data_IF_050874162175
#
_entry.id   IF_050874162175
#
_cell.length_a   1.000
_cell.length_b   1.000
_cell.length_c   1.000
_cell.angle_alpha   90.00
_cell.angle_beta   90.00
_cell.angle_gamma   90.00
#
_symmetry.space_group_name_H-M   'P 1'
#
loop_
_entity.id
_entity.type
_entity.pdbx_description
1 polymer ?
#
# COMPACT_ATOMS: atom_id res chain seq x y z
N UNK A 1 7.50 6.91 -9.41
CA UNK A 1 6.39 7.50 -9.84
C UNK A 1 5.94 8.79 -10.45
N UNK A 2 5.15 8.83 -10.66
CA UNK A 2 4.67 9.97 -11.03
C UNK A 2 3.32 10.61 -10.09
N UNK A 3 3.87 12.02 -9.89
CA UNK A 3 2.51 12.48 -9.21
C UNK A 3 3.22 13.11 -7.97
N UNK A 4 3.37 13.32 -6.81
CA UNK A 4 3.51 13.23 -5.46
C UNK A 4 2.53 12.54 -4.36
N UNK A 5 3.14 11.84 -3.82
CA UNK A 5 2.50 11.36 -2.57
C UNK A 5 2.11 12.32 -1.99
N UNK A 6 0.92 12.40 -0.66
CA UNK A 6 0.59 13.36 0.11
C UNK A 6 -1.14 13.21 0.22
N UNK A 7 -1.29 13.72 1.36
CA UNK A 7 -2.99 13.77 1.87
C UNK A 7 -3.85 14.65 1.15
N UNK A 8 -4.74 14.09 0.75
CA UNK A 8 -5.76 15.15 0.11
C UNK A 8 -6.77 16.09 0.92
N UNK A 9 -6.55 15.30 2.36
CA UNK A 9 -7.60 16.23 3.32
C UNK A 9 -6.50 17.70 3.74
N UNK A 10 -5.16 17.19 3.64
CA UNK A 10 -4.21 18.34 4.28
C UNK A 10 -3.59 19.13 2.77
N UNK A 11 -3.45 18.54 2.25
CA UNK A 11 -3.13 19.43 0.75
C UNK A 11 -1.23 19.07 1.41
N UNK A 12 -0.72 18.06 2.20
CA UNK A 12 0.85 18.26 2.71
C UNK A 12 1.15 16.85 1.80
N UNK A 13 2.45 17.32 1.33
CA UNK A 13 3.31 16.27 0.58
C UNK A 13 3.71 15.16 0.84
N UNK A 14 4.07 13.97 0.92
CA UNK A 14 4.47 12.86 1.83
C UNK A 14 5.90 12.43 1.11
N UNK A 15 6.50 11.46 1.43
CA UNK A 15 7.80 10.95 0.91
C UNK A 15 7.83 9.59 1.08
N UNK A 16 8.18 8.61 0.29
CA UNK A 16 8.72 6.98 0.01
C UNK A 16 10.05 6.94 0.15
N UNK A 17 10.57 6.05 1.31
CA UNK A 17 11.36 5.57 1.43
C UNK A 17 12.66 6.74 2.27
N UNK A 18 12.72 8.37 1.86
CA UNK A 18 13.10 9.23 2.19
C UNK A 18 12.89 10.32 1.20
N UNK A 19 12.39 10.19 0.07
CA UNK A 19 12.47 10.23 -1.01
C UNK A 19 11.01 11.32 -1.33
N UNK A 20 10.90 12.49 -1.63
CA UNK A 20 9.27 12.97 -1.40
C UNK A 20 9.64 14.54 -1.91
N UNK A 21 8.13 15.02 -2.24
CA UNK A 21 8.23 16.56 -1.74
C UNK A 21 7.70 16.97 0.15
N UNK A 22 7.97 18.45 -0.10
CA UNK A 22 7.89 18.91 1.33
C UNK A 22 7.14 20.27 0.85
N UNK A 23 5.87 20.15 1.77
CA UNK A 23 5.39 21.69 1.94
C UNK A 23 3.44 21.17 1.37
N UNK A 24 2.95 22.44 1.44
CA UNK A 24 1.52 22.08 0.39
C UNK A 24 2.03 21.92 -0.76
N UNK A 25 0.96 21.30 -0.93
CA UNK A 25 1.14 20.46 -2.82
C UNK A 25 -0.44 21.41 -3.38
N UNK A 26 -0.91 21.68 -4.45
CA UNK A 26 -2.22 21.92 -4.85
C UNK A 26 -2.82 20.68 -5.16
N UNK A 27 -3.79 19.91 -5.57
CA UNK A 27 -4.90 18.97 -5.77
C UNK A 27 -4.38 18.26 -6.71
N UNK A 28 -4.13 19.19 -7.69
CA UNK A 28 -3.47 18.83 -8.80
C UNK A 28 -2.19 18.37 -8.83
N UNK A 29 -1.05 18.42 -8.09
CA UNK A 29 -0.07 17.75 -7.77
C UNK A 29 -0.12 16.45 -6.50
N UNK A 30 -1.26 16.71 -6.29
CA UNK A 30 -1.35 15.41 -5.72
C UNK A 30 -2.35 13.66 -6.19
N UNK A 31 -2.29 13.89 -7.09
CA UNK A 31 -3.06 13.30 -8.15
C UNK A 31 -2.50 13.52 -9.47
N UNK A 32 -1.76 12.15 -9.82
CA UNK A 32 -1.50 11.98 -11.15
C UNK A 32 -2.16 12.35 -12.66
N UNK A 33 -1.71 12.75 -13.05
CA UNK A 33 -3.09 13.08 -14.60
C UNK A 33 -2.95 12.24 -15.46
N UNK A 34 -4.14 11.53 -15.82
CA UNK A 34 -3.82 10.30 -16.99
C UNK A 34 -3.25 10.39 -18.29
N UNK A 35 -3.28 11.77 -18.66
CA UNK A 35 -2.28 12.07 -20.01
C UNK A 35 -0.41 12.02 -19.70
N UNK A 36 -0.50 12.66 -18.79
CA UNK A 36 0.92 12.41 -17.73
C UNK A 36 1.60 11.05 -17.50
N UNK A 37 0.34 10.28 -17.15
CA UNK A 37 0.78 9.12 -17.16
C UNK A 37 0.82 8.35 -18.39
N UNK A 38 -0.02 8.58 -19.50
CA UNK A 38 0.52 7.57 -21.00
C UNK A 38 2.01 7.93 -21.29
N UNK A 39 2.27 9.57 -21.31
CA UNK A 39 3.36 10.25 -21.86
C UNK A 39 4.64 9.76 -21.40
N UNK A 40 4.56 9.34 -20.21
CA UNK A 40 5.89 8.83 -19.52
C UNK A 40 5.20 7.48 -19.64
N UNK A 41 4.45 6.69 -19.51
CA UNK A 41 4.60 5.06 -19.76
C UNK A 41 5.61 4.92 -21.68
N UNK A 42 4.84 5.78 -21.94
CA UNK A 42 5.44 6.19 -23.24
C UNK A 42 7.10 6.08 -23.93
N UNK A 43 7.23 7.04 -23.44
CA UNK A 43 8.86 7.79 -23.24
C UNK A 43 9.72 6.97 -22.39
N UNK A 44 8.94 6.24 -21.56
CA UNK A 44 10.02 5.10 -21.17
C UNK A 44 9.69 3.67 -20.69
N UNK A 45 9.03 3.20 -21.24
CA UNK A 45 8.76 1.88 -21.14
C UNK A 45 8.56 1.05 -20.13
N UNK A 46 8.53 1.40 -18.96
CA UNK A 46 8.28 0.97 -17.17
C UNK A 46 7.19 -0.41 -17.59
N UNK A 47 7.52 -1.14 -17.08
CA UNK A 47 6.39 -2.28 -16.80
C UNK A 47 5.33 -2.14 -15.82
N UNK A 48 6.00 -1.24 -14.83
CA UNK A 48 4.82 -1.16 -13.66
C UNK A 48 5.17 0.20 -13.28
N UNK A 49 3.64 1.27 -13.02
CA UNK A 49 3.84 2.78 -12.83
C UNK A 49 3.02 2.78 -11.50
N UNK A 50 3.80 3.33 -10.75
CA UNK A 50 3.36 4.10 -9.05
C UNK A 50 2.43 5.34 -9.72
N UNK A 51 1.31 5.35 -9.18
CA UNK A 51 0.45 6.51 -9.24
C UNK A 51 0.11 7.32 -7.72
N UNK A 52 -0.32 8.73 -7.61
CA UNK A 52 -0.64 9.08 -6.35
C UNK A 52 -2.24 9.40 -6.98
N UNK A 53 -2.97 9.24 -6.25
CA UNK A 53 -4.16 8.71 -5.65
C UNK A 53 -5.13 9.05 -4.49
N UNK A 54 -4.24 10.14 -3.73
CA UNK A 54 -4.94 10.84 -2.65
C UNK A 54 -3.98 10.01 -1.32
N UNK A 55 -3.23 9.00 -1.16
CA UNK A 55 -2.90 8.45 -0.87
C UNK A 55 -1.45 8.58 0.06
N UNK A 56 -1.12 8.89 1.48
CA UNK A 56 0.03 8.41 1.91
C UNK A 56 0.64 7.43 2.70
N UNK A 57 2.09 7.83 3.24
CA UNK A 57 2.71 6.93 3.83
C UNK A 57 2.19 6.85 5.09
N UNK A 58 2.97 5.87 6.34
CA UNK A 58 2.19 5.82 7.52
C UNK A 58 1.16 5.22 8.68
N UNK A 59 0.75 5.55 9.52
CA UNK A 59 -0.67 5.44 9.86
C UNK A 59 -1.56 6.42 9.59
N UNK A 60 -1.25 7.70 9.45
CA UNK A 60 -2.34 8.73 9.45
C UNK A 60 -2.63 9.13 8.24
N UNK A 61 -3.06 8.31 7.60
CA UNK A 61 -3.54 8.47 6.34
C UNK A 61 -4.59 9.27 6.42
N UNK A 62 -6.24 9.41 7.00
CA UNK A 62 -7.07 9.84 6.99
C UNK A 62 -7.25 10.03 8.48
N UNK A 63 -8.03 11.58 8.65
CA UNK A 63 -8.65 11.68 9.66
C UNK A 63 -10.15 11.43 9.93
N UNK A 64 -10.77 10.51 8.87
CA UNK A 64 -12.12 10.03 8.90
C UNK A 64 -12.00 8.98 7.99
N UNK A 65 -12.67 7.70 8.43
CA UNK A 65 -13.63 6.65 7.03
C UNK A 65 -13.06 7.32 5.80
N UNK A 66 -12.32 6.88 4.64
CA UNK A 66 -12.08 7.95 3.57
C UNK A 66 -13.33 7.43 2.69
N UNK A 67 -13.81 8.57 1.97
CA UNK A 67 -14.82 8.45 1.14
C UNK A 67 -14.68 9.20 -0.15
N UNK A 68 -15.05 8.68 -1.42
CA UNK A 68 -14.67 8.76 -3.04
C UNK A 68 -13.49 10.63 -2.99
N UNK A 69 -14.17 11.06 -2.02
CA UNK A 69 -13.60 12.46 -2.20
C UNK A 69 -12.11 12.65 -1.19
N UNK A 70 -11.49 11.76 -1.24
CA UNK A 70 -10.30 11.71 0.07
C UNK A 70 -9.61 10.33 -0.65
N UNK A 71 -9.79 9.71 -1.44
CA UNK A 71 -9.41 8.25 -1.95
C UNK A 71 -9.58 8.45 -3.56
N UNK A 72 -8.90 8.69 -4.63
CA UNK A 72 -9.17 9.27 -6.36
C UNK A 72 -9.28 7.88 -6.91
N UNK A 73 -9.80 7.26 -6.81
CA UNK A 73 -10.72 5.45 -7.40
C UNK A 73 -11.02 5.78 -8.72
N UNK A 74 -11.93 6.48 -9.03
CA UNK A 74 -12.23 7.26 -10.57
C UNK A 74 -10.85 7.57 -11.11
N UNK A 75 -9.82 8.48 -10.79
CA UNK A 75 -8.03 8.78 -11.14
C UNK A 75 -7.74 7.10 -11.65
N UNK A 76 -7.76 5.87 -11.10
CA UNK A 76 -6.90 4.76 -11.09
C UNK A 76 -7.59 3.76 -12.03
N UNK A 77 -9.14 4.49 -12.62
CA UNK A 77 -10.00 4.17 -13.98
C UNK A 77 -9.29 4.94 -15.25
N UNK A 78 -9.25 6.40 -14.85
CA UNK A 78 -9.32 6.93 -16.05
C UNK A 78 -7.77 6.92 -16.45
N UNK A 79 -6.61 6.45 -15.50
CA UNK A 79 -5.53 6.38 -16.22
C UNK A 79 -5.19 4.68 -16.72
N UNK A 80 -5.79 3.79 -16.30
CA UNK A 80 -6.25 2.53 -16.62
C UNK A 80 -6.55 2.34 -18.43
N UNK A 81 -7.65 3.42 -18.58
CA UNK A 81 -8.39 3.38 -19.87
C UNK A 81 -7.71 4.03 -20.79
N UNK A 82 -6.32 5.14 -20.39
CA UNK A 82 -5.18 5.45 -21.31
C UNK A 82 -4.15 4.28 -21.66
N UNK A 83 -3.55 3.67 -20.43
CA UNK A 83 -2.70 2.97 -20.11
C UNK A 83 -3.05 0.96 -19.70
N UNK A 84 -3.79 1.08 -20.64
CA UNK A 84 -4.91 -0.47 -20.48
C UNK A 84 -3.78 -1.66 -20.09
N UNK A 85 -2.64 -1.31 -20.56
CA UNK A 85 -1.50 -2.72 -20.87
C UNK A 85 -0.91 -2.75 -19.86
N UNK A 86 -0.33 -1.33 -18.83
CA UNK A 86 0.35 -0.89 -17.84
C UNK A 86 -0.15 -1.24 -16.52
N UNK A 87 0.87 -2.17 -15.60
CA UNK A 87 0.69 -2.83 -14.35
C UNK A 87 0.94 -1.31 -13.68
N UNK A 88 -0.26 -1.38 -13.19
CA UNK A 88 -0.37 0.42 -12.02
C UNK A 88 0.13 -0.98 -10.46
N UNK A 89 0.97 0.42 -10.07
CA UNK A 89 0.85 -0.09 -8.74
C UNK A 89 0.34 1.31 -7.43
N UNK A 90 0.16 0.92 -6.39
CA UNK A 90 -0.77 1.76 -5.48
C UNK A 90 0.19 1.72 -4.28
N UNK A 91 0.56 2.34 -4.13
CA UNK A 91 1.61 3.09 -2.66
C UNK A 91 0.83 3.56 -1.87
N UNK A 92 1.28 3.63 -0.25
CA UNK A 92 0.21 3.86 0.89
C UNK A 92 -0.89 3.50 1.32
N UNK A 93 -0.71 1.90 1.01
CA UNK A 93 -1.94 1.66 0.78
C UNK A 93 -2.16 0.38 2.03
N UNK A 94 -1.45 0.51 2.96
CA UNK A 94 -2.23 -0.06 4.27
C UNK A 94 -3.70 0.40 4.79
N UNK A 95 -4.26 -0.79 5.42
CA UNK A 95 -5.77 -0.15 5.76
C UNK A 95 -5.99 0.19 7.50
N UNK A 96 -4.84 -0.07 8.07
CA UNK A 96 -4.81 0.59 9.20
C UNK A 96 -5.89 -0.35 10.05
N UNK A 97 -5.57 -1.53 11.05
CA UNK A 97 -7.03 -2.75 11.50
C UNK A 97 -7.02 -1.77 12.36
N UNK A 98 -8.32 -1.40 12.56
CA UNK A 98 -8.53 -1.01 14.03
C UNK A 98 -8.65 -1.76 15.16
N UNK A 99 -8.58 -2.49 14.93
CA UNK A 99 -8.20 -3.96 16.21
C UNK A 99 -7.18 -3.85 16.82
N UNK A 100 -6.06 -3.27 16.14
CA UNK A 100 -4.86 -3.53 16.12
C UNK A 100 -4.46 -2.09 17.06
N UNK A 101 -5.20 -1.15 16.52
CA UNK A 101 -5.39 0.13 16.99
C UNK A 101 -5.57 0.33 18.36
N UNK A 102 -6.66 -0.61 18.68
CA UNK A 102 -7.46 -0.71 20.14
C UNK A 102 -6.57 -1.34 21.01
N UNK A 103 -5.73 -2.48 20.76
CA UNK A 103 -4.82 -3.78 21.35
C UNK A 103 -3.94 -2.43 21.47
N UNK A 104 -2.75 -1.94 20.98
CA UNK A 104 -1.62 -0.95 21.03
C UNK A 104 -2.17 -0.04 21.95
N UNK A 105 -3.76 0.88 21.95
CA UNK A 105 -3.91 1.59 23.05
C UNK A 105 -4.15 1.04 24.31
N UNK A 106 -4.61 -0.12 24.67
CA UNK A 106 -5.16 -0.42 25.52
C UNK A 106 -3.94 -1.33 26.42
N UNK A 107 -3.03 -1.44 25.39
CA UNK A 107 -1.47 -2.06 26.25
C UNK A 107 -0.63 -0.50 26.01
N UNK A 108 -0.95 0.59 26.48
CA UNK A 108 0.24 1.77 27.10
C UNK A 108 0.50 2.46 25.78
N UNK A 109 -0.22 1.98 24.82
CA UNK A 109 -0.09 3.28 23.08
C UNK A 109 -0.49 4.21 23.00
N UNK A 110 -0.56 4.79 22.49
CA UNK A 110 -1.02 6.29 22.47
C UNK A 110 -1.71 6.25 20.92
N UNK A 111 -1.75 5.78 19.93
CA UNK A 111 -2.19 6.22 18.61
C UNK A 111 -3.40 6.74 18.61
N UNK A 112 -3.89 7.96 18.25
CA UNK A 112 -5.18 8.97 17.50
C UNK A 112 -5.44 8.03 17.11
N UNK A 113 -7.17 8.44 16.61
CA UNK A 113 -8.19 7.92 15.52
C UNK A 113 -7.29 7.86 14.17
N UNK A 114 -7.21 6.74 13.54
CA UNK A 114 -6.51 7.11 11.79
C UNK A 114 -7.40 5.96 11.48
N UNK A 115 -7.45 6.07 9.88
CA UNK A 115 -7.48 5.43 9.07
C UNK A 115 -7.22 4.85 8.09
N UNK A 116 -6.47 3.83 7.35
CA UNK A 116 -6.27 3.53 6.36
C UNK A 116 -7.32 3.44 4.88
N UNK A 117 -6.65 2.98 3.79
CA UNK A 117 -7.22 2.60 2.72
C UNK A 117 -8.12 1.21 2.93
N UNK A 118 -9.16 1.49 2.35
CA UNK A 118 -10.67 0.12 2.47
C UNK A 118 -9.95 -0.88 1.58
N UNK A 119 -9.91 -1.80 2.42
CA UNK A 119 -9.77 -3.07 1.48
C UNK A 119 -10.62 -3.23 0.51
N UNK A 120 -11.62 -2.80 0.23
CA UNK A 120 -12.76 -2.94 -0.99
C UNK A 120 -12.53 -1.67 -2.32
N UNK A 121 -11.72 -0.80 -1.58
CA UNK A 121 -11.55 0.41 -3.00
C UNK A 121 -10.14 0.00 -3.02
N UNK A 122 -9.21 -0.61 -2.53
CA UNK A 122 -8.15 -1.52 -3.14
C UNK A 122 -8.36 -2.66 -4.61
N UNK A 123 -9.31 -3.13 -3.82
CA UNK A 123 -10.27 -4.49 -4.75
C UNK A 123 -10.67 -3.58 -5.96
N UNK A 124 -11.02 -2.63 -5.86
CA UNK A 124 -11.76 -1.95 -6.91
C UNK A 124 -10.43 -1.21 -7.79
N UNK A 125 -9.49 -0.96 -7.32
CA UNK A 125 -8.25 -0.50 -8.29
C UNK A 125 -7.88 -1.37 -8.67
N UNK A 126 -7.68 -2.41 -8.13
CA UNK A 126 -7.55 -4.19 -9.03
C UNK A 126 -8.18 -4.73 -10.32
N UNK A 127 -9.50 -4.35 -9.82
CA UNK A 127 -10.28 -4.28 -11.65
C UNK A 127 -9.95 -3.32 -12.34
N UNK A 128 -9.36 -2.32 -11.84
CA UNK A 128 -8.71 -1.22 -12.89
C UNK A 128 -7.23 -1.32 -13.40
N UNK A 129 -6.65 -2.55 -13.15
CA UNK A 129 -5.45 -2.50 -13.94
C UNK A 129 -4.73 -2.29 -12.43
N UNK A 130 -4.70 -2.47 -10.75
CA UNK A 130 -3.85 -2.01 -10.13
C UNK A 130 -3.18 -4.12 -9.98
N UNK A 131 -1.98 -3.99 -9.71
CA UNK A 131 -1.21 -5.48 -9.45
C UNK A 131 -0.23 -5.23 -8.55
N UNK A 132 0.14 -4.68 -8.23
CA UNK A 132 1.19 -3.90 -7.16
C UNK A 132 0.57 -2.88 -5.89
N UNK A 133 0.45 -3.74 -4.40
CA UNK A 133 -0.03 -2.73 -3.47
C UNK A 133 0.94 -3.03 -2.33
N UNK A 134 1.42 -1.97 -1.83
CA UNK A 134 2.16 -1.51 -0.87
C UNK A 134 1.69 -1.73 0.17
N UNK A 135 1.97 -2.56 0.91
CA UNK A 135 1.43 -2.91 2.78
C UNK A 135 2.74 -2.95 3.68
N UNK A 136 3.19 -2.10 4.68
CA UNK A 136 3.38 -2.06 5.83
C UNK A 136 3.17 -1.61 7.20
N UNK A 137 2.72 -0.97 6.61
CA UNK A 137 1.86 -0.20 8.27
C UNK A 137 1.08 -1.57 9.31
N UNK A 138 -0.19 -1.87 8.30
CA UNK A 138 -1.29 -3.14 8.80
C UNK A 138 0.17 -3.79 9.61
N UNK A 139 1.37 -4.14 9.43
CA UNK A 139 2.25 -4.92 9.36
C UNK A 139 2.94 -4.80 10.95
N UNK A 140 3.62 -3.59 11.11
CA UNK A 140 4.27 -2.79 12.07
C UNK A 140 3.12 -2.36 13.25
N UNK A 141 1.49 -2.69 12.90
CA UNK A 141 0.39 -2.27 13.73
C UNK A 141 0.26 -3.93 14.46
N UNK A 142 0.43 -4.65 13.97
CA UNK A 142 -0.26 -5.99 13.90
C UNK A 142 0.89 -6.56 14.71
N UNK A 143 2.73 -6.57 14.74
CA UNK A 143 3.90 -6.44 15.79
C UNK A 143 3.60 -6.12 16.63
N UNK A 144 3.50 -4.71 16.66
CA UNK A 144 3.49 -4.07 17.80
C UNK A 144 2.17 -4.03 18.62
N UNK A 145 0.86 -4.07 18.24
CA UNK A 145 0.11 -4.65 19.23
C UNK A 145 -0.04 -6.15 19.78
N UNK A 146 1.03 -7.02 19.36
CA UNK A 146 1.45 -8.43 19.76
C UNK A 146 2.45 -8.04 20.49
N UNK A 147 3.33 -7.62 20.62
CA UNK A 147 4.66 -7.50 21.77
C UNK A 147 3.79 -6.58 23.09
N UNK A 148 2.88 -5.62 22.47
CA UNK A 148 2.57 -4.63 23.74
C UNK A 148 1.21 -5.70 24.83
N UNK A 149 0.83 -6.25 23.77
CA UNK A 149 -0.11 -6.98 24.69
C UNK A 149 0.53 -8.33 25.69
N UNK A 150 1.30 -8.94 25.12
CA UNK A 150 2.48 -9.79 25.69
C UNK A 150 2.83 -9.86 26.60
N UNK A 151 3.97 -8.60 26.73
CA UNK A 151 4.68 -7.99 27.77
C UNK A 151 3.62 -7.47 28.93
N UNK A 152 2.69 -7.03 28.83
CA UNK A 152 1.87 -6.44 30.05
C UNK A 152 0.89 -7.72 30.29
N UNK A 153 0.39 -9.10 29.79
CA UNK A 153 0.13 -10.27 30.47
C UNK A 153 1.22 -10.85 30.61
N UNK A 154 2.24 -11.03 30.89
CA UNK A 154 3.84 -11.60 31.08
C UNK A 154 4.88 -11.01 31.94
N UNK A 155 5.19 -10.01 32.74
CA UNK A 155 5.61 -9.17 33.41
C UNK A 155 6.99 -9.99 33.40
N UNK A 156 7.44 -11.44 33.88
CA UNK A 156 8.60 -11.61 34.50
C UNK A 156 9.08 -12.30 32.51
N UNK A 157 8.50 -12.15 32.10
CA UNK A 157 9.07 -12.77 30.67
C UNK A 157 9.76 -11.92 30.28
N UNK A 158 11.52 -12.12 29.94
CA UNK A 158 12.68 -11.28 29.10
C UNK A 158 13.06 -12.41 27.84
N UNK A 159 12.51 -13.42 27.81
CA UNK A 159 12.82 -14.31 26.20
C UNK A 159 12.40 -13.62 24.90
N UNK A 160 13.00 -12.77 23.99
CA UNK A 160 12.56 -12.38 22.69
C UNK A 160 11.86 -13.30 22.27
N UNK A 161 12.01 -14.64 21.79
CA UNK A 161 11.86 -15.51 21.35
C UNK A 161 9.67 -15.54 21.24
N UNK A 162 9.53 -15.70 22.63
CA UNK A 162 8.31 -15.19 23.36
C UNK A 162 7.66 -14.58 23.14
N UNK A 163 7.78 -12.97 22.81
CA UNK A 163 7.13 -12.07 22.28
C UNK A 163 7.22 -11.64 21.31
N UNK A 164 8.19 -12.01 20.49
CA UNK A 164 8.26 -12.40 19.62
C UNK A 164 7.75 -13.06 18.30
N UNK A 165 7.36 -14.54 18.86
CA UNK A 165 6.33 -15.46 17.79
C UNK A 165 4.76 -14.78 18.27
N UNK A 166 4.15 -13.87 18.77
CA UNK A 166 3.39 -13.73 18.85
C UNK A 166 2.71 -12.73 17.39
N UNK A 167 4.38 -12.00 17.37
CA UNK A 167 4.37 -10.81 16.11
C UNK A 167 4.18 -11.32 14.61
N UNK A 168 5.06 -12.77 14.86
CA UNK A 168 5.39 -13.63 13.15
C UNK A 168 3.72 -14.11 12.99
N UNK A 169 2.67 -14.43 13.78
CA UNK A 169 1.81 -15.29 13.59
C UNK A 169 0.51 -13.45 13.05
N UNK A 170 0.68 -12.69 14.45
CA UNK A 170 -0.06 -11.60 14.00
C UNK A 170 0.12 -11.00 12.36
N UNK A 171 1.58 -10.67 11.80
CA UNK A 171 1.86 -10.37 11.04
C UNK A 171 1.00 -11.04 9.32
N UNK A 172 1.58 -12.86 9.58
CA UNK A 172 0.90 -13.59 8.75
C UNK A 172 -0.13 -13.56 8.57
N UNK A 173 -1.04 -13.57 9.57
CA UNK A 173 -2.32 -13.34 9.40
C UNK A 173 -3.22 -12.24 8.87
N UNK A 174 -2.42 -11.14 8.73
CA UNK A 174 -3.25 -9.56 8.11
C UNK A 174 -2.87 -10.24 6.36
N UNK A 175 -1.29 -10.68 6.48
CA UNK A 175 -0.81 -11.03 4.79
C UNK A 175 -1.41 -12.37 4.68
N UNK A 176 -1.73 -13.42 5.06
CA UNK A 176 -2.70 -14.22 4.63
C UNK A 176 -4.25 -13.18 4.29
N UNK A 177 -4.73 -12.75 4.68
CA UNK A 177 -6.09 -11.64 4.35
C UNK A 177 -6.30 -10.84 3.36
N UNK A 178 -4.59 -9.86 3.53
CA UNK A 178 -4.48 -9.34 2.09
C UNK A 178 -4.66 -10.10 0.62
N UNK A 179 -3.74 -11.13 0.84
CA UNK A 179 -3.40 -11.95 -0.62
C UNK A 179 -5.20 -13.02 -0.78
N UNK A 180 -5.72 -13.01 0.59
CA UNK A 180 -7.07 -13.59 0.18
C UNK A 180 -8.06 -12.44 -0.70
N UNK A 181 -8.25 -11.74 0.03
CA UNK A 181 -8.58 -10.35 -0.41
C UNK A 181 -8.64 -9.78 -1.59
N UNK A 182 -7.43 -9.69 -2.25
CA UNK A 182 -6.73 -9.07 -3.72
C UNK A 182 -6.93 -10.71 -4.26
N UNK A 183 -7.40 -11.85 -4.02
CA UNK A 183 -7.37 -12.79 -5.50
C UNK A 183 -6.36 -13.81 -5.25
N UNK A 184 -5.30 -13.56 -4.99
CA UNK A 184 -3.83 -13.93 -5.05
C UNK A 184 -3.54 -15.09 -4.60
N UNK A 185 -4.24 -15.70 -3.33
CA UNK A 185 -4.38 -17.10 -2.79
C UNK A 185 -4.32 -17.97 -3.90
N UNK A 186 -3.54 -19.24 -4.22
CA UNK A 186 -3.40 -20.14 -4.98
C UNK A 186 -3.30 -19.73 -6.13
N UNK A 187 -2.49 -18.81 -6.72
CA UNK A 187 -2.29 -18.49 -7.89
C UNK A 187 -1.03 -18.63 -8.33
N UNK A 188 -0.03 -19.29 -7.43
CA UNK A 188 1.33 -20.01 -7.63
C UNK A 188 0.91 -21.18 -8.90
N UNK A 189 0.30 -21.53 -8.84
CA UNK A 189 0.27 -23.12 -9.79
C UNK A 189 -0.73 -22.23 -11.40
N UNK A 190 -0.76 -20.80 -11.89
CA UNK A 190 -1.00 -20.83 -12.71
C UNK A 190 -0.16 -19.69 -13.28
N UNK A 191 1.15 -19.86 -12.86
CA UNK A 191 2.27 -19.26 -12.75
C UNK A 191 2.82 -20.07 -14.20
N UNK A 192 2.93 -19.86 -15.30
CA UNK A 192 3.02 -21.13 -16.65
C UNK A 192 4.54 -20.94 -16.44
N UNK A 193 5.38 -19.98 -16.58
CA UNK A 193 7.02 -20.10 -16.87
C UNK A 193 7.47 -18.42 -15.85
N UNK A 194 8.25 -18.93 -15.02
CA UNK A 194 9.11 -17.66 -13.98
C UNK A 194 10.64 -17.97 -15.00
N UNK A 195 10.24 -16.71 -15.43
CA UNK A 195 11.91 -16.23 -16.41
C UNK A 195 13.17 -16.49 -15.67
N UNK A 196 14.15 -16.75 -15.81
CA UNK A 196 15.29 -16.02 -15.44
C UNK A 196 16.04 -14.80 -15.73
N UNK A 197 16.69 -14.26 -15.53
CA UNK A 197 16.80 -12.90 -15.47
C UNK A 197 17.45 -12.68 -16.91
N UNK A 198 18.27 -13.66 -17.50
CA UNK A 198 19.01 -13.91 -18.80
C UNK A 198 17.93 -13.95 -19.53
N UNK A 199 17.17 -14.60 -19.73
CA UNK A 199 15.80 -14.63 -20.73
C UNK A 199 14.76 -13.52 -20.24
N UNK A 200 15.08 -12.89 -19.36
CA UNK A 200 14.17 -11.41 -19.22
C UNK A 200 14.45 -10.32 -20.30
N UNK A 201 16.02 -10.42 -19.88
CA UNK A 201 16.68 -9.75 -20.69
C UNK A 201 16.92 -9.89 -21.98
N UNK A 202 16.78 -10.93 -22.71
CA UNK A 202 16.59 -11.37 -24.22
C UNK A 202 15.30 -10.94 -24.64
N UNK A 203 14.55 -11.03 -23.69
CA UNK A 203 12.40 -11.00 -24.11
C UNK A 203 12.77 -9.49 -24.52
N UNK A 204 13.44 -8.59 -24.08
CA UNK A 204 13.67 -6.90 -23.92
C UNK A 204 14.24 -6.15 -25.12
N UNK A 205 14.98 -7.30 -25.53
CA UNK A 205 16.24 -6.94 -26.60
C UNK A 205 15.28 -7.23 -27.92
N UNK A 206 14.65 -8.45 -27.89
CA UNK A 206 14.26 -8.54 -28.72
C UNK A 206 12.35 -8.19 -28.78
N UNK A 207 11.71 -7.57 -28.43
CA UNK A 207 10.85 -6.03 -28.09
C UNK A 207 11.19 -5.18 -28.74
N UNK A 208 12.28 -4.26 -28.57
CA UNK A 208 12.78 -2.94 -29.16
C UNK A 208 12.84 -3.08 -30.28
#
# INVERSE_FOLDING_TARGET
>A
EIGCLGSLETGMAGEEDGIGAEGKLSMDQLLTDPQEASDFVDATGVDALAIAVGTSHGAYKFSRPPTGDILAIERIKAIHDKIPNTHLVMHGSSSVPQEWLAIINEFGGEIPETYGVPVEEIQEGIRHGVRKVNIDTDLRLASTGAVRRFLANNASEFDPRKFLIPTIEAMKDIVKARLEAFGTAGQIANIKKVYSLEEMYQRYEDAG
#
